data_IF_964946665639
#
_entry.id   IF_964946665639
#
_cell.length_a   1.000
_cell.length_b   1.000
_cell.length_c   1.000
_cell.angle_alpha   90.00
_cell.angle_beta   90.00
_cell.angle_gamma   90.00
#
_symmetry.space_group_name_H-M   'P 1'
#
loop_
_entity.id
_entity.type
_entity.pdbx_description
1 polymer ?
#
# COMPACT_ATOMS: atom_id res chain seq x y z
N UNK A 1 38.18 14.49 -1.28
CA UNK A 1 36.59 14.51 -0.90
C UNK A 1 36.04 13.35 -0.31
N UNK A 2 35.85 14.29 1.36
CA UNK A 2 35.27 13.46 2.19
C UNK A 2 34.83 14.44 3.19
N UNK A 3 33.96 14.70 3.95
CA UNK A 3 33.63 15.13 5.01
C UNK A 3 32.77 16.80 4.30
N UNK A 4 31.25 16.09 4.06
CA UNK A 4 30.33 16.88 4.11
C UNK A 4 29.67 16.83 5.88
N UNK A 5 29.49 17.82 6.30
CA UNK A 5 29.24 17.69 7.58
C UNK A 5 28.08 16.93 7.64
N UNK A 6 27.76 15.89 8.28
CA UNK A 6 26.74 15.20 8.53
C UNK A 6 25.74 15.79 9.46
N UNK A 7 25.32 16.99 9.70
CA UNK A 7 24.16 17.19 10.85
C UNK A 7 23.37 16.13 11.26
N UNK A 8 23.21 15.28 12.50
CA UNK A 8 22.45 14.58 12.45
C UNK A 8 21.48 15.33 13.65
N UNK A 9 20.84 15.81 12.91
CA UNK A 9 19.35 16.42 13.79
C UNK A 9 18.25 15.36 13.91
N UNK A 10 18.18 14.53 15.05
CA UNK A 10 16.97 13.77 15.30
C UNK A 10 15.73 14.23 14.62
N UNK A 11 15.47 15.76 14.55
CA UNK A 11 14.41 16.24 14.47
C UNK A 11 14.12 15.91 12.10
N UNK A 12 15.05 15.80 11.87
CA UNK A 12 15.31 15.69 10.37
C UNK A 12 14.48 13.93 10.18
N UNK A 13 14.63 13.43 11.37
CA UNK A 13 15.04 12.10 10.52
C UNK A 13 13.18 11.74 11.33
N UNK A 14 12.11 12.10 12.07
CA UNK A 14 11.40 12.43 12.89
C UNK A 14 10.12 12.92 11.57
N UNK A 15 10.46 13.65 10.67
CA UNK A 15 9.89 15.05 9.78
C UNK A 15 9.68 13.61 8.74
N UNK A 16 10.47 13.10 8.30
CA UNK A 16 10.81 12.32 7.41
C UNK A 16 9.99 11.04 7.77
N UNK A 17 10.51 10.53 9.20
CA UNK A 17 9.60 9.56 9.20
C UNK A 17 7.58 9.30 9.17
N UNK A 18 7.50 10.49 9.80
CA UNK A 18 6.19 11.61 9.62
C UNK A 18 5.79 11.47 8.08
N UNK A 19 6.30 12.41 7.57
CA UNK A 19 6.25 12.41 6.18
C UNK A 19 5.93 11.09 5.62
N UNK A 20 6.21 9.80 5.78
CA UNK A 20 6.75 8.77 4.43
C UNK A 20 5.50 7.79 5.11
N UNK A 21 5.18 7.89 6.72
CA UNK A 21 4.10 7.46 7.11
C UNK A 21 3.22 7.71 6.41
N UNK A 22 2.80 9.03 6.39
CA UNK A 22 1.68 10.05 6.40
C UNK A 22 1.60 9.46 4.69
N UNK A 23 2.42 9.75 3.96
CA UNK A 23 2.21 9.23 2.29
C UNK A 23 1.83 7.45 2.30
N UNK A 24 2.45 6.30 3.04
CA UNK A 24 2.49 5.08 2.68
C UNK A 24 1.31 4.40 3.81
N UNK A 25 0.83 4.94 4.49
CA UNK A 25 0.10 4.55 5.47
C UNK A 25 -1.37 3.79 5.29
N UNK A 26 -2.08 5.08 4.12
CA UNK A 26 -3.29 4.52 3.26
C UNK A 26 -2.82 3.47 2.47
N UNK A 27 -1.62 3.35 1.65
CA UNK A 27 -1.51 2.53 0.76
C UNK A 27 -1.44 1.21 1.57
N UNK A 28 -0.33 1.19 2.80
CA UNK A 28 -0.39 0.10 3.16
C UNK A 28 -1.56 -0.80 3.74
N UNK A 29 -2.57 0.26 4.33
CA UNK A 29 -3.77 -0.34 4.61
C UNK A 29 -4.96 -0.74 3.54
N UNK A 30 -4.67 -0.32 2.23
CA UNK A 30 -4.99 -0.81 0.98
C UNK A 30 -4.44 -2.13 0.81
N UNK A 31 -3.09 -2.34 0.72
CA UNK A 31 -2.63 -3.51 0.51
C UNK A 31 -3.06 -4.59 2.08
N UNK A 32 -3.10 -4.44 2.99
CA UNK A 32 -3.68 -5.32 4.49
C UNK A 32 -4.98 -5.52 3.99
N UNK A 33 -5.80 -4.67 3.37
CA UNK A 33 -7.23 -5.12 3.31
C UNK A 33 -7.38 -5.89 2.17
N UNK A 34 -6.70 -5.73 1.01
CA UNK A 34 -6.56 -6.79 -0.18
C UNK A 34 -6.54 -7.63 0.30
N UNK A 35 -6.24 -8.92 1.26
CA UNK A 35 -6.11 -9.37 1.44
C UNK A 35 -7.21 -10.01 2.74
N UNK A 36 -8.43 -9.17 2.73
CA UNK A 36 -9.24 -9.68 3.54
C UNK A 36 -10.50 -10.33 2.86
N UNK A 37 -10.52 -11.92 3.27
CA UNK A 37 -11.67 -12.28 2.46
C UNK A 37 -13.14 -11.75 2.48
N UNK A 38 -13.33 -10.59 3.04
CA UNK A 38 -14.54 -9.91 3.30
C UNK A 38 -14.72 -9.08 2.53
N UNK A 39 -16.27 -9.05 1.65
CA UNK A 39 -16.65 -7.74 1.07
C UNK A 39 -16.69 -6.41 1.59
N UNK A 40 -16.52 -6.30 3.05
CA UNK A 40 -16.56 -5.51 3.61
C UNK A 40 -15.24 -5.06 4.59
N UNK A 41 -15.01 -3.55 4.41
CA UNK A 41 -13.46 -3.67 4.71
C UNK A 41 -13.76 -3.29 6.65
N UNK A 42 -15.08 -3.46 6.69
CA UNK A 42 -15.07 -2.96 8.54
C UNK A 42 -15.21 -4.41 9.41
N UNK A 43 -15.47 -5.96 8.29
CA UNK A 43 -15.60 -6.88 8.89
C UNK A 43 -14.27 -7.91 8.23
N UNK A 44 -13.43 -8.24 9.23
CA UNK A 44 -12.10 -9.18 9.19
C UNK A 44 -12.99 -10.60 8.89
N UNK A 45 -12.93 -11.47 7.38
CA UNK A 45 -12.94 -12.49 7.67
C UNK A 45 -12.00 -13.61 7.94
N UNK A 46 -10.99 -13.14 8.05
CA UNK A 46 -9.48 -14.02 7.84
C UNK A 46 -9.00 -13.55 6.07
N UNK A 47 -7.35 -13.88 5.90
CA UNK A 47 -6.45 -13.84 5.09
C UNK A 47 -6.75 -14.64 3.67
N UNK A 48 -7.11 -14.44 2.72
CA UNK A 48 -6.93 -14.34 1.50
C UNK A 48 -6.55 -13.58 0.37
N UNK A 49 -6.03 -14.51 -0.77
CA UNK A 49 -5.73 -13.64 -2.05
C UNK A 49 -6.94 -14.06 -3.15
N UNK A 50 -7.74 -14.53 -2.60
CA UNK A 50 -8.90 -14.94 -3.99
C UNK A 50 -9.63 -13.15 -4.97
N UNK A 51 -9.35 -12.18 -4.37
CA UNK A 51 -9.83 -11.52 -5.06
C UNK A 51 -8.70 -11.25 -6.45
N UNK A 52 -7.52 -11.47 -5.94
CA UNK A 52 -6.74 -11.39 -7.50
C UNK A 52 -6.99 -12.55 -8.25
N UNK A 53 -7.46 -13.50 -8.38
CA UNK A 53 -7.60 -14.58 -8.89
C UNK A 53 -9.37 -14.11 -9.72
N UNK A 54 -9.77 -13.66 -9.10
CA UNK A 54 -11.34 -13.23 -9.83
C UNK A 54 -11.31 -12.16 -10.26
N UNK A 55 -10.46 -10.98 -10.35
CA UNK A 55 -9.89 -10.17 -11.51
C UNK A 55 -9.39 -10.83 -12.24
N UNK A 56 -8.49 -11.25 -12.20
CA UNK A 56 -7.60 -12.26 -13.38
C UNK A 56 -9.05 -13.10 -14.25
N UNK A 57 -10.28 -13.45 -13.73
CA UNK A 57 -11.27 -13.86 -14.63
C UNK A 57 -12.54 -13.32 -14.66
N UNK A 58 -12.03 -11.82 -14.76
CA UNK A 58 -12.85 -10.99 -15.10
C UNK A 58 -12.55 -9.95 -16.49
N UNK A 59 -13.37 -10.90 -17.56
CA UNK A 59 -12.97 -10.48 -18.79
C UNK A 59 -12.96 -9.19 -19.42
N UNK A 60 -13.81 -8.44 -18.23
CA UNK A 60 -14.43 -6.49 -18.56
C UNK A 60 -13.82 -6.01 -17.68
N UNK A 61 -12.84 -6.52 -16.75
CA UNK A 61 -11.88 -5.57 -16.33
C UNK A 61 -10.92 -5.80 -17.19
N UNK A 62 -10.21 -7.02 -17.40
CA UNK A 62 -8.80 -7.53 -18.00
C UNK A 62 -8.88 -6.37 -19.44
N UNK A 63 -9.69 -6.64 -20.06
CA UNK A 63 -10.10 -5.83 -21.39
C UNK A 63 -9.74 -4.01 -21.15
N UNK A 64 -10.73 -3.86 -19.72
CA UNK A 64 -10.13 -2.66 -19.78
C UNK A 64 -9.39 -1.78 -19.50
N UNK A 65 -8.16 -2.49 -18.63
CA UNK A 65 -6.84 -2.69 -18.21
C UNK A 65 -5.92 -2.58 -19.62
N UNK A 66 -6.46 -3.16 -20.57
CA UNK A 66 -5.62 -3.56 -22.02
C UNK A 66 -5.80 -2.08 -22.81
N UNK A 67 -6.80 -1.60 -22.68
CA UNK A 67 -7.05 -0.02 -23.54
C UNK A 67 -6.37 1.15 -22.65
N UNK A 68 -6.08 1.11 -21.33
CA UNK A 68 -5.70 2.54 -21.04
C UNK A 68 -3.56 2.16 -21.38
#
# INVERSE_FOLDING_TARGET
MNNLPVVRSPWRIVILLLGFTFLYAPMLMLVIYSFNSSKLVTVWAGWSTRWYGELLRDDAMMSAVGLS
#
